data_IF_334310864857
#
_entry.id   IF_334310864857
#
_cell.length_a   1.000
_cell.length_b   1.000
_cell.length_c   1.000
_cell.angle_alpha   90.00
_cell.angle_beta   90.00
_cell.angle_gamma   90.00
#
_symmetry.space_group_name_H-M   'P 1'
#
loop_
_entity.id
_entity.type
_entity.pdbx_description
1 polymer ?
#
# COMPACT_ATOMS: atom_id res chain seq x y z
N UNK A 1 -28.00 19.02 -2.91
CA UNK A 1 -26.41 18.40 -2.67
C UNK A 1 -26.00 17.63 -3.71
N UNK A 2 -25.14 18.06 -4.40
CA UNK A 2 -24.64 17.16 -5.64
C UNK A 2 -24.22 15.83 -4.63
N UNK A 3 -24.29 14.69 -5.27
CA UNK A 3 -23.34 13.03 -4.34
C UNK A 3 -22.53 12.80 -5.62
N UNK A 4 -21.35 12.04 -5.23
CA UNK A 4 -20.42 11.20 -5.87
C UNK A 4 -21.41 10.28 -6.41
N UNK A 5 -21.26 9.65 -8.05
CA UNK A 5 -21.88 8.61 -8.19
C UNK A 5 -20.78 7.99 -8.85
N UNK A 6 -20.51 6.63 -9.17
CA UNK A 6 -19.47 5.88 -9.91
C UNK A 6 -19.82 5.70 -10.95
N UNK A 7 -21.11 5.71 -11.13
CA UNK A 7 -22.41 5.02 -12.33
C UNK A 7 -21.90 6.41 -13.40
N UNK A 8 -21.78 7.45 -12.78
CA UNK A 8 -21.84 9.04 -13.48
C UNK A 8 -20.76 9.35 -14.13
N UNK A 9 -20.78 8.66 -15.33
CA UNK A 9 -19.21 8.65 -16.20
C UNK A 9 -19.83 9.80 -17.58
N UNK A 10 -19.25 10.62 -18.43
CA UNK A 10 -17.52 10.86 -17.81
C UNK A 10 -17.66 11.32 -16.54
N UNK A 11 -18.28 12.16 -15.82
CA UNK A 11 -18.06 13.29 -15.33
C UNK A 11 -16.97 12.84 -13.71
N UNK A 12 -17.78 11.51 -13.06
CA UNK A 12 -16.69 10.76 -12.09
C UNK A 12 -15.89 9.83 -13.05
N UNK A 13 -14.45 10.26 -14.02
CA UNK A 13 -13.58 9.70 -13.85
C UNK A 13 -12.34 9.26 -12.92
N UNK A 14 -11.29 8.35 -12.64
CA UNK A 14 -10.32 8.72 -12.47
C UNK A 14 -10.68 7.97 -10.93
N UNK A 15 -11.51 6.63 -10.64
CA UNK A 15 -11.83 5.65 -9.72
C UNK A 15 -10.89 4.19 -9.80
N UNK A 16 -10.64 3.84 -8.94
CA UNK A 16 -9.81 2.52 -8.61
C UNK A 16 -10.78 2.07 -7.66
N UNK A 17 -10.69 0.20 -7.98
CA UNK A 17 -11.13 -0.54 -6.84
C UNK A 17 -10.04 -0.88 -5.46
N UNK A 18 -9.93 -1.09 -4.46
CA UNK A 18 -9.49 -0.92 -3.86
C UNK A 18 -9.86 -1.65 -2.50
N UNK A 19 -8.76 -2.62 -1.46
CA UNK A 19 -9.20 -4.37 -1.03
C UNK A 19 -10.22 -3.07 0.27
N UNK A 20 -11.00 -3.16 0.72
CA UNK A 20 -12.10 -2.63 1.81
C UNK A 20 -10.85 -2.76 3.57
N UNK A 21 -10.41 -3.50 4.05
CA UNK A 21 -9.16 -3.86 4.51
C UNK A 21 -8.01 -3.07 4.22
N UNK A 22 -8.04 -2.07 3.37
CA UNK A 22 -6.91 -1.38 3.03
C UNK A 22 -6.36 -0.11 4.58
N UNK A 23 -7.67 0.90 4.66
CA UNK A 23 -7.19 1.19 6.09
C UNK A 23 -6.54 0.59 7.36
N UNK A 24 -7.19 -0.39 7.56
CA UNK A 24 -6.95 -1.32 9.17
C UNK A 24 -5.37 -1.89 9.00
N UNK A 25 -4.98 -2.32 7.49
CA UNK A 25 -3.97 -2.71 6.92
C UNK A 25 -2.51 -1.72 7.33
N UNK A 26 -2.89 -0.29 7.04
CA UNK A 26 -2.19 0.78 6.74
C UNK A 26 -1.93 1.12 8.37
N UNK A 27 -2.92 0.98 9.58
CA UNK A 27 -2.82 1.25 10.91
C UNK A 27 -1.84 0.18 11.11
N UNK A 28 -1.78 -1.52 10.89
CA UNK A 28 -0.95 -2.35 11.06
C UNK A 28 0.47 -1.93 10.78
N UNK A 29 0.90 -1.65 9.34
CA UNK A 29 1.75 -1.27 8.80
C UNK A 29 2.47 -0.27 9.45
N UNK A 30 1.88 0.68 10.00
CA UNK A 30 2.35 1.84 10.90
C UNK A 30 2.54 1.37 12.25
N UNK A 31 2.15 0.98 12.49
CA UNK A 31 2.62 -0.01 14.01
C UNK A 31 3.75 -1.03 13.99
N UNK A 32 4.04 -1.79 12.98
CA UNK A 32 5.03 -2.36 12.22
C UNK A 32 6.46 -1.52 12.09
N UNK A 33 6.18 -0.15 11.65
CA UNK A 33 7.44 0.59 11.49
C UNK A 33 7.16 2.26 12.00
N UNK A 34 7.29 1.89 13.32
CA UNK A 34 7.18 2.82 14.43
C UNK A 34 8.16 4.31 14.12
N UNK A 35 7.46 5.09 13.62
CA UNK A 35 8.84 6.74 13.63
C UNK A 35 8.77 7.06 11.97
N UNK A 36 8.59 5.64 11.37
CA UNK A 36 8.70 5.68 9.62
C UNK A 36 7.05 5.24 8.91
N UNK A 37 5.73 5.67 9.27
CA UNK A 37 4.62 5.16 8.56
C UNK A 37 4.62 5.06 6.96
N UNK A 38 4.00 3.81 6.90
CA UNK A 38 4.05 3.21 5.36
C UNK A 38 2.65 3.43 4.77
N UNK A 39 1.61 3.32 5.30
CA UNK A 39 0.20 3.49 4.79
C UNK A 39 0.20 4.69 3.72
N UNK A 40 0.54 5.77 4.06
CA UNK A 40 0.29 6.74 3.06
C UNK A 40 1.20 6.34 1.73
N UNK A 41 2.19 5.81 1.97
CA UNK A 41 3.87 5.47 0.62
C UNK A 41 2.51 4.00 0.04
N UNK A 42 1.94 3.17 0.98
CA UNK A 42 1.48 2.15 0.18
C UNK A 42 -0.11 2.26 -0.28
N UNK A 43 -0.49 3.39 -0.08
CA UNK A 43 -1.79 4.11 -0.91
C UNK A 43 -1.69 4.35 -2.05
N UNK A 44 -0.58 5.02 -2.15
CA UNK A 44 -0.06 5.87 -3.38
C UNK A 44 0.27 4.93 -4.31
N UNK A 45 0.70 3.84 -3.78
CA UNK A 45 0.76 2.71 -4.80
C UNK A 45 -0.50 2.54 -5.49
N UNK A 46 -1.26 1.97 -4.48
CA UNK A 46 -2.34 1.39 -5.16
C UNK A 46 -3.05 2.17 -6.06
N UNK A 47 -3.36 3.41 -5.45
CA UNK A 47 -3.93 3.90 -6.51
C UNK A 47 -2.82 4.35 -8.32
N UNK A 48 -1.87 3.30 -8.46
CA UNK A 48 -0.82 3.66 -9.44
C UNK A 48 -1.08 2.37 -10.30
N UNK A 49 -1.79 0.90 -9.76
CA UNK A 49 -1.40 -0.13 -9.87
C UNK A 49 -2.25 -0.51 -11.11
N UNK A 50 -2.03 -1.43 -12.05
CA UNK A 50 -2.38 -2.11 -13.26
C UNK A 50 -3.65 -3.24 -12.29
N UNK A 51 -4.27 -4.15 -13.16
CA UNK A 51 -5.14 -4.79 -12.91
C UNK A 51 -4.20 -5.83 -12.40
N UNK A 52 -3.12 -6.31 -13.45
CA UNK A 52 -2.64 -7.45 -13.03
C UNK A 52 -1.46 -6.99 -11.35
N UNK A 53 -1.72 -5.89 -10.51
CA UNK A 53 -0.77 -5.82 -9.47
C UNK A 53 0.58 -5.16 -9.52
N UNK A 54 0.70 -4.77 -10.77
CA UNK A 54 1.91 -3.97 -11.53
C UNK A 54 2.09 -2.79 -11.28
N UNK A 55 3.20 -1.60 -10.82
CA UNK A 55 3.35 -0.49 -11.09
C UNK A 55 4.87 -0.34 -11.98
N UNK A 56 4.63 0.65 -12.96
CA UNK A 56 6.29 1.44 -13.18
C UNK A 56 5.98 2.48 -12.83
N UNK A 57 7.06 2.59 -11.92
CA UNK A 57 7.86 4.09 -11.62
C UNK A 57 8.73 4.61 -12.53
N UNK A 58 8.13 5.71 -13.40
CA UNK A 58 9.55 6.71 -13.86
C UNK A 58 9.73 7.80 -13.45
N UNK A 59 8.77 8.21 -12.72
CA UNK A 59 9.46 9.49 -11.83
C UNK A 59 8.75 9.70 -10.51
N UNK A 60 9.78 9.65 -9.22
CA UNK A 60 9.63 9.61 -8.23
C UNK A 60 9.26 10.63 -7.34
N UNK A 61 9.02 11.77 -7.53
CA UNK A 61 9.09 13.04 -7.02
C UNK A 61 7.43 12.99 -6.80
N UNK A 62 6.88 12.86 -8.03
CA UNK A 62 5.03 12.85 -7.53
C UNK A 62 4.65 11.78 -6.48
N UNK A 63 5.10 10.48 -6.86
CA UNK A 63 4.93 9.85 -6.04
C UNK A 63 5.50 10.13 -4.25
N UNK A 64 6.43 10.61 -3.98
CA UNK A 64 7.01 11.27 -2.30
C UNK A 64 5.72 12.28 -2.53
N UNK A 65 5.41 13.15 -2.93
CA UNK A 65 4.38 13.98 -2.67
C UNK A 65 3.04 13.27 -2.64
N UNK A 66 2.18 12.76 -3.34
CA UNK A 66 1.11 11.63 -2.90
C UNK A 66 1.12 10.88 -1.76
N UNK A 67 2.54 10.23 -1.45
CA UNK A 67 2.58 9.77 -0.28
C UNK A 67 3.00 10.65 0.73
N UNK A 68 3.08 12.26 0.91
CA UNK A 68 3.01 13.28 2.04
C UNK A 68 4.07 13.80 1.89
N UNK A 69 4.99 13.28 1.19
CA UNK A 69 6.72 13.80 1.43
C UNK A 69 6.78 15.01 0.42
N UNK A 70 6.29 16.09 0.68
CA UNK A 70 6.73 17.30 -0.06
C UNK A 70 8.00 18.40 0.44
N UNK A 71 9.10 17.38 1.07
CA UNK A 71 10.12 18.55 1.01
C UNK A 71 11.22 18.11 0.26
N UNK A 72 12.09 18.73 0.50
CA UNK A 72 13.40 18.79 -0.51
C UNK A 72 14.22 17.35 -0.15
N UNK A 73 13.70 16.74 0.90
CA UNK A 73 14.37 15.31 1.04
C UNK A 73 12.97 14.48 0.71
N UNK A 74 12.47 14.57 0.32
CA UNK A 74 10.64 13.76 -0.09
C UNK A 74 11.31 12.78 -0.70
N UNK A 75 12.05 12.59 -1.93
CA UNK A 75 12.64 11.27 -2.49
C UNK A 75 12.83 9.95 -1.47
N UNK A 76 13.79 10.66 -1.01
CA UNK A 76 14.62 9.82 0.18
C UNK A 76 14.02 9.76 1.20
N UNK A 77 13.27 10.06 1.87
CA UNK A 77 12.25 9.74 2.87
C UNK A 77 11.40 8.41 2.08
N UNK A 78 10.56 8.95 0.91
CA UNK A 78 9.70 7.65 -0.13
C UNK A 78 10.59 6.79 -0.02
N UNK A 79 11.85 6.89 -0.42
CA UNK A 79 12.85 5.42 -0.58
C UNK A 79 13.16 4.77 0.51
N UNK A 80 13.28 5.21 1.54
CA UNK A 80 13.22 4.33 2.46
C UNK A 80 11.69 4.00 3.30
N UNK A 81 10.93 4.21 2.81
CA UNK A 81 9.50 3.65 3.03
C UNK A 81 9.16 2.62 1.89
N UNK A 82 9.96 2.77 0.57
CA UNK A 82 9.66 1.61 -0.33
C UNK A 82 10.61 0.38 -0.36
N UNK A 83 12.21 0.94 0.50
CA UNK A 83 13.00 -0.46 1.38
C UNK A 83 12.05 -1.19 2.43
N UNK A 84 11.33 -0.28 3.07
CA UNK A 84 10.93 -0.98 4.50
C UNK A 84 9.60 -2.17 3.68
N UNK A 85 8.86 -1.32 2.99
CA UNK A 85 7.54 -2.11 2.22
C UNK A 85 8.09 -3.48 1.26
N UNK A 86 8.89 -3.54 1.23
CA UNK A 86 9.72 -4.86 0.52
C UNK A 86 10.50 -5.63 1.39
N UNK A 87 11.12 -4.90 2.45
CA UNK A 87 11.31 -5.67 3.57
C UNK A 87 10.44 -6.13 4.25
N UNK A 88 9.08 -5.72 4.61
CA UNK A 88 8.18 -6.22 5.27
C UNK A 88 7.40 -7.75 3.88
N UNK A 89 7.60 -7.63 2.89
CA UNK A 89 7.13 -8.29 1.72
C UNK A 89 6.09 -8.00 1.34
N UNK A 90 5.52 -6.46 1.74
CA UNK A 90 4.22 -6.04 0.93
C UNK A 90 4.36 -5.53 -0.62
N UNK A 91 5.73 -5.55 -1.06
CA UNK A 91 6.01 -5.32 -2.56
C UNK A 91 7.30 -5.83 -2.82
N UNK A 92 7.19 -6.34 -4.16
CA UNK A 92 8.27 -7.18 -4.80
C UNK A 92 9.17 -5.80 -5.96
N UNK A 93 9.87 -5.92 -6.40
CA UNK A 93 10.68 -4.80 -6.70
C UNK A 93 11.99 -5.27 -7.98
N UNK A 94 11.43 -4.87 -8.59
CA UNK A 94 13.03 -5.18 -9.89
C UNK A 94 13.39 -3.99 -10.54
N UNK A 95 14.68 -3.89 -10.57
CA UNK A 95 15.59 -2.29 -11.09
C UNK A 95 14.99 -2.60 -12.61
N UNK A 96 15.52 -1.48 -12.91
CA UNK A 96 15.30 -0.38 -14.32
C UNK A 96 16.07 0.75 -14.28
N UNK A 97 15.40 1.26 -15.54
CA UNK A 97 15.89 2.32 -15.76
C UNK A 97 15.34 3.29 -14.86
N UNK A 98 14.92 3.84 -14.22
CA UNK A 98 14.84 5.03 -12.97
C UNK A 98 15.15 4.45 -11.72
N UNK A 99 15.96 3.17 -11.98
CA UNK A 99 16.80 2.19 -10.39
C UNK A 99 15.40 1.18 -9.75
N UNK A 100 16.34 1.13 -8.26
CA UNK A 100 15.75 0.24 -7.76
C UNK A 100 13.95 -0.28 -7.94
N UNK A 101 13.58 0.50 -8.00
CA UNK A 101 11.99 0.54 -7.78
C UNK A 101 11.54 0.96 -9.08
N UNK A 102 12.11 0.67 -10.03
CA UNK A 102 11.39 1.33 -11.52
C UNK A 102 10.12 0.14 -11.83
N UNK A 103 10.16 -1.09 -11.42
CA UNK A 103 9.29 -2.03 -11.32
C UNK A 103 8.99 -2.60 -9.88
N UNK A 104 7.63 -2.49 -9.90
CA UNK A 104 6.89 -2.27 -8.36
C UNK A 104 5.85 -3.41 -8.60
N UNK A 105 5.67 -4.73 -7.75
CA UNK A 105 4.60 -5.94 -7.48
C UNK A 105 4.32 -5.59 -6.31
N UNK A 106 2.51 -5.27 -6.64
CA UNK A 106 2.34 -5.51 -4.92
C UNK A 106 1.83 -6.81 -4.74
N UNK A 107 2.47 -7.66 -3.76
CA UNK A 107 2.36 -8.44 -3.41
C UNK A 107 1.11 -8.86 -2.57
N UNK A 108 0.19 -10.06 -2.64
CA UNK A 108 -0.92 -9.80 -1.92
C UNK A 108 -1.39 -9.50 -0.57
N UNK A 109 -1.83 -8.32 0.13
CA UNK A 109 -1.79 -8.06 1.34
C UNK A 109 -1.96 -8.93 2.50
N UNK A 110 -2.79 -10.04 2.41
CA UNK A 110 -3.18 -11.04 3.46
C UNK A 110 -2.10 -12.29 3.15
N UNK A 111 -0.82 -12.23 2.33
CA UNK A 111 -0.15 -13.00 2.41
C UNK A 111 1.03 -12.49 2.92
N UNK A 112 1.14 -11.49 2.45
CA UNK A 112 2.14 -10.45 3.31
C UNK A 112 2.27 -10.83 5.24
N UNK A 113 0.69 -10.46 4.78
CA UNK A 113 0.45 -10.31 7.07
C UNK A 113 0.10 -11.67 7.18
N UNK A 114 -0.14 -12.53 6.30
CA UNK A 114 0.39 -14.12 7.32
C UNK A 114 1.92 -14.28 7.39
N UNK A 115 2.85 -14.26 6.20
CA UNK A 115 3.90 -14.56 6.57
C UNK A 115 4.59 -13.73 7.92
N UNK A 116 3.94 -12.06 8.14
CA UNK A 116 4.71 -11.54 9.26
C UNK A 116 3.89 -11.84 10.52
N UNK A 117 3.00 -12.56 11.15
CA UNK A 117 2.34 -13.37 11.79
C UNK A 117 3.17 -14.68 11.75
N UNK A 118 3.34 -15.42 10.72
CA UNK A 118 3.93 -16.87 11.20
C UNK A 118 5.71 -16.66 11.54
N UNK A 119 6.06 -15.08 11.40
CA UNK A 119 7.58 -14.76 11.52
C UNK A 119 7.40 -14.02 13.25
N UNK A 120 6.50 -13.66 13.52
CA UNK A 120 6.36 -13.48 14.95
C UNK A 120 6.20 -11.90 14.84
N UNK A 121 6.63 -11.28 13.53
CA UNK A 121 6.64 -10.00 13.75
C UNK A 121 5.26 -9.29 14.20
N UNK A 122 4.41 -9.52 13.71
CA UNK A 122 2.68 -9.15 14.01
C UNK A 122 2.70 -9.82 15.79
N UNK A 123 2.08 -9.61 16.24
CA UNK A 123 1.13 -9.87 17.36
C UNK A 123 -0.23 -9.85 17.18
N UNK A 124 -1.16 -11.04 17.52
CA UNK A 124 -2.36 -10.90 17.97
C UNK A 124 -3.03 -9.83 18.77
N UNK A 125 -2.65 -8.85 18.37
CA UNK A 125 -3.13 -7.87 19.31
C UNK A 125 -4.81 -6.98 18.55
N UNK A 126 -5.15 -6.01 19.60
CA UNK A 126 -6.40 -5.14 18.96
C UNK A 126 -6.32 -4.70 17.64
N UNK A 127 -5.16 -3.99 17.65
CA UNK A 127 -5.37 -3.67 15.84
C UNK A 127 -5.46 -4.87 15.17
N UNK A 128 -4.41 -6.24 14.77
CA UNK A 128 -4.29 -7.44 14.26
C UNK A 128 -6.04 -8.02 14.20
N UNK A 129 -6.62 -8.51 15.58
CA UNK A 129 -7.79 -8.70 15.53
C UNK A 129 -9.27 -8.29 14.81
N UNK A 130 -9.21 -6.46 15.20
CA UNK A 130 -9.90 -5.83 14.37
C UNK A 130 -9.79 -5.52 12.73
N UNK A 131 -8.37 -5.56 12.02
CA UNK A 131 -8.35 -5.94 10.83
C UNK A 131 -8.38 -7.47 10.63
N UNK A 132 -8.38 -8.13 10.83
CA UNK A 132 -8.81 -9.98 10.53
C UNK A 132 -10.72 -10.08 10.64
N UNK A 133 -11.40 -9.51 11.72
CA UNK A 133 -12.62 -9.48 11.93
C UNK A 133 -13.30 -8.27 10.43
N UNK A 134 -12.62 -7.38 9.51
CA UNK A 134 -13.35 -6.90 9.15
C UNK A 134 -12.52 -7.59 7.75
N UNK A 135 -11.64 -8.51 7.51
CA UNK A 135 -11.15 -8.89 6.25
C UNK A 135 -12.17 -10.49 6.43
N UNK A 136 -12.62 -10.68 7.25
CA UNK A 136 -13.69 -12.13 7.30
C UNK A 136 -15.05 -10.92 6.69
N UNK A 137 -15.57 -10.00 7.62
CA UNK A 137 -17.22 -9.52 7.29
C UNK A 137 -16.78 -9.24 5.92
N UNK A 138 -15.75 -8.76 5.03
CA UNK A 138 -15.51 -8.61 3.26
C UNK A 138 -15.74 -9.76 2.92
N UNK A 139 -15.43 -10.84 3.91
CA UNK A 139 -15.48 -12.20 2.85
C UNK A 139 -13.97 -11.89 2.01
N UNK A 140 -13.06 -11.23 2.24
CA UNK A 140 -11.64 -11.66 1.70
C UNK A 140 -10.41 -12.76 2.30
N UNK A 141 -9.96 -13.99 1.73
CA UNK A 141 -9.55 -14.64 1.65
C UNK A 141 -8.11 -14.63 0.26
N UNK A 142 -6.79 -15.15 0.78
CA UNK A 142 -5.75 -15.97 -0.24
C UNK A 142 -6.22 -16.87 -0.13
N UNK A 143 -6.34 -18.09 0.77
CA UNK A 143 -6.78 -19.16 0.19
C UNK A 143 -8.02 -19.42 -0.62
#
# INVERSE_FOLDING_TARGET
METWDRNDRPRNDGFITVPRYLPLLGVLMDELSKGSPLSSTYLALWFRVSDEGLIEIRDKTVLALESGFASGRGVTTWTGRMRKLKELGFISCREGSSGEFHNVLIVHPLVAVKKLLDEGKITKGKTYNTFAERVIEVKSSWE
#
